data_IF_471245702529
#
_entry.id   IF_471245702529
#
_cell.length_a   1.000
_cell.length_b   1.000
_cell.length_c   1.000
_cell.angle_alpha   90.00
_cell.angle_beta   90.00
_cell.angle_gamma   90.00
#
_symmetry.space_group_name_H-M   'P 1'
#
loop_
_entity.id
_entity.type
_entity.pdbx_description
1 polymer ?
#
# COMPACT_ATOMS: atom_id res chain seq x y z
N UNK A 1 -13.73 2.52 14.31
CA UNK A 1 -14.61 1.74 13.36
C UNK A 1 -14.50 0.78 12.77
N UNK A 2 -14.96 -0.80 12.50
CA UNK A 2 -14.17 -1.82 11.25
C UNK A 2 -15.36 -1.73 10.80
N UNK A 3 -14.75 -1.89 9.56
CA UNK A 3 -15.97 -2.12 8.01
C UNK A 3 -15.90 -3.53 7.82
N UNK A 4 -17.17 -4.13 7.61
CA UNK A 4 -17.13 -5.58 7.14
C UNK A 4 -17.28 -5.71 5.58
N UNK A 5 -16.02 -5.30 5.42
CA UNK A 5 -15.47 -5.95 3.64
C UNK A 5 -16.01 -6.22 2.91
N UNK A 6 -16.40 -7.64 3.48
CA UNK A 6 -16.20 -9.09 3.04
C UNK A 6 -18.29 -9.24 2.83
N UNK A 7 -18.71 -8.23 3.27
CA UNK A 7 -20.44 -8.08 3.25
C UNK A 7 -20.57 -7.14 1.25
N UNK A 8 -19.89 -6.96 1.16
CA UNK A 8 -19.76 -6.24 -0.24
C UNK A 8 -19.88 -7.15 -1.75
N UNK A 9 -20.71 -6.73 -2.34
CA UNK A 9 -21.36 -7.51 -3.57
C UNK A 9 -20.47 -7.05 -4.61
N UNK A 10 -20.39 -8.07 -5.89
CA UNK A 10 -19.80 -7.55 -7.17
C UNK A 10 -20.23 -6.94 -7.88
N UNK A 11 -20.63 -6.06 -8.48
CA UNK A 11 -21.48 -5.46 -9.96
C UNK A 11 -22.23 -4.86 -8.89
N UNK A 12 -22.46 -4.31 -7.57
CA UNK A 12 -23.14 -3.80 -6.93
C UNK A 12 -21.98 -2.65 -5.83
N UNK A 13 -21.46 -3.28 -5.45
CA UNK A 13 -21.15 -2.50 -3.99
C UNK A 13 -19.37 -2.22 -4.61
N UNK A 14 -18.75 -3.00 -5.30
CA UNK A 14 -17.25 -3.00 -5.97
C UNK A 14 -17.47 -4.03 -7.17
N UNK A 15 -16.59 -3.59 -8.44
CA UNK A 15 -16.78 -4.62 -9.41
C UNK A 15 -15.14 -5.25 -9.27
N UNK A 16 -15.00 -6.83 -9.37
CA UNK A 16 -13.83 -7.71 -9.28
C UNK A 16 -12.77 -7.24 -10.04
N UNK A 17 -12.82 -6.47 -11.19
CA UNK A 17 -12.00 -6.21 -12.42
C UNK A 17 -10.84 -4.89 -11.50
N UNK A 18 -11.71 -4.60 -10.50
CA UNK A 18 -10.81 -3.18 -9.72
C UNK A 18 -9.78 -4.08 -8.15
N UNK A 19 -10.60 -5.14 -7.92
CA UNK A 19 -9.50 -5.49 -6.51
C UNK A 19 -8.04 -5.78 -7.30
N UNK A 20 -7.76 -5.11 -6.47
CA UNK A 20 -6.04 -4.95 -6.26
C UNK A 20 -5.17 -5.48 -4.83
N UNK A 21 -5.04 -6.80 -4.57
CA UNK A 21 -3.90 -7.06 -3.59
C UNK A 21 -2.19 -6.44 -3.94
N UNK A 22 -2.09 -5.60 -3.06
CA UNK A 22 -0.77 -5.17 -3.29
C UNK A 22 0.22 -6.03 -2.67
N UNK A 23 0.18 -7.81 -2.94
CA UNK A 23 1.34 -8.52 -2.86
C UNK A 23 2.44 -8.86 -4.04
N UNK A 24 3.60 -8.55 -3.81
CA UNK A 24 4.43 -8.76 -4.61
C UNK A 24 4.23 -10.80 -4.84
N UNK A 25 4.22 -10.98 -6.33
CA UNK A 25 4.62 -13.05 -5.92
C UNK A 25 5.70 -13.16 -5.17
N UNK A 26 5.24 -14.29 -4.36
CA UNK A 26 6.43 -14.88 -3.36
C UNK A 26 7.50 -15.18 -4.36
N UNK A 27 7.44 -15.76 -5.48
CA UNK A 27 9.21 -16.01 -6.29
C UNK A 27 9.59 -14.88 -7.03
N UNK A 28 8.62 -13.87 -7.05
CA UNK A 28 9.72 -12.39 -7.32
C UNK A 28 10.20 -12.14 -5.53
N UNK A 29 9.64 -12.13 -4.50
CA UNK A 29 10.29 -11.71 -3.34
C UNK A 29 11.42 -12.67 -2.92
N UNK A 30 11.48 -13.88 -3.28
CA UNK A 30 12.61 -14.72 -3.09
C UNK A 30 13.62 -14.66 -3.94
N UNK A 31 13.64 -14.40 -5.40
CA UNK A 31 14.08 -13.97 -6.09
C UNK A 31 14.98 -12.89 -5.89
N UNK A 32 14.10 -11.66 -5.31
CA UNK A 32 14.99 -10.58 -5.10
C UNK A 32 15.97 -10.34 -3.83
N UNK A 33 15.26 -11.15 -3.18
CA UNK A 33 15.84 -11.51 -1.64
C UNK A 33 17.13 -11.87 -1.97
N UNK A 34 17.03 -13.20 -2.61
CA UNK A 34 18.57 -13.93 -2.94
C UNK A 34 19.77 -12.53 -4.14
N UNK A 35 18.93 -12.13 -4.58
CA UNK A 35 19.70 -11.52 -5.74
C UNK A 35 20.32 -10.14 -4.63
N UNK A 36 19.21 -9.59 -3.51
CA UNK A 36 20.19 -8.38 -2.75
C UNK A 36 21.02 -8.99 -1.76
N UNK A 37 21.00 -10.27 -1.11
CA UNK A 37 21.96 -11.40 -0.33
C UNK A 37 23.13 -11.64 -1.34
N UNK A 38 23.20 -12.03 -2.47
CA UNK A 38 24.40 -12.50 -3.48
C UNK A 38 24.77 -11.11 -3.95
N UNK A 39 24.35 -9.62 -3.59
CA UNK A 39 25.32 -8.47 -3.97
C UNK A 39 25.78 -7.81 -2.56
N UNK A 40 25.56 -8.30 -1.14
CA UNK A 40 25.56 -7.77 0.02
C UNK A 40 24.73 -6.11 0.19
N UNK A 41 23.36 -6.48 -0.42
CA UNK A 41 22.65 -5.25 -0.45
C UNK A 41 21.58 -4.92 0.76
N UNK A 42 21.44 -3.69 1.16
CA UNK A 42 20.50 -3.13 2.67
C UNK A 42 19.22 -3.83 2.34
N UNK A 43 18.74 -4.57 3.14
CA UNK A 43 16.63 -4.56 3.30
C UNK A 43 16.66 -3.75 4.44
N UNK A 44 15.85 -3.14 4.03
CA UNK A 44 14.93 -1.96 5.09
C UNK A 44 13.14 -2.54 4.65
N UNK A 45 12.34 -2.40 5.72
CA UNK A 45 10.60 -2.64 5.70
C UNK A 45 10.40 -1.20 6.42
N UNK A 46 9.33 -0.74 6.21
CA UNK A 46 8.48 0.64 6.25
C UNK A 46 7.23 0.30 6.52
N UNK A 47 6.67 0.49 7.13
CA UNK A 47 5.09 0.25 7.59
C UNK A 47 4.13 1.28 6.81
N UNK A 48 2.97 1.86 6.49
CA UNK A 48 2.53 3.07 5.65
C UNK A 48 1.20 3.09 6.85
N UNK A 49 1.40 3.90 7.30
CA UNK A 49 0.31 4.29 8.34
C UNK A 49 -0.95 4.92 8.20
N UNK A 50 -1.06 5.22 6.95
CA UNK A 50 -2.54 5.43 6.39
C UNK A 50 -2.64 5.12 4.82
N UNK A 51 -1.89 3.85 4.30
CA UNK A 51 -2.56 3.79 2.82
C UNK A 51 -4.07 3.50 2.30
N UNK A 52 -4.37 3.76 3.26
CA UNK A 52 -6.16 3.46 2.81
C UNK A 52 -7.02 4.49 3.59
N UNK A 53 -6.38 5.66 4.45
CA UNK A 53 -6.84 6.68 5.10
C UNK A 53 -7.07 8.17 4.02
N UNK A 54 -6.40 8.32 3.02
CA UNK A 54 -5.69 9.25 2.45
C UNK A 54 -6.85 9.53 1.32
N UNK A 55 -8.21 9.35 1.29
CA UNK A 55 -9.11 9.77 0.28
C UNK A 55 -10.38 9.75 0.65
N UNK A 56 -11.11 11.11 0.76
CA UNK A 56 -12.03 12.24 0.83
C UNK A 56 -13.19 10.61 -0.33
N UNK A 57 -14.10 10.10 -0.16
CA UNK A 57 -15.17 9.13 -0.96
C UNK A 57 -15.85 10.43 -2.11
N UNK A 58 -15.63 9.82 -3.19
CA UNK A 58 -16.82 10.78 -4.40
C UNK A 58 -17.95 10.91 -3.58
N UNK A 59 -18.90 11.65 -4.35
CA UNK A 59 -20.11 11.57 -4.16
C UNK A 59 -20.82 10.15 -4.72
N UNK A 60 -19.95 9.86 -5.71
CA UNK A 60 -20.72 8.70 -6.58
C UNK A 60 -20.26 7.61 -5.72
N UNK A 61 -19.60 7.91 -4.96
CA UNK A 61 -18.74 6.65 -3.96
C UNK A 61 -19.68 6.21 -2.39
N UNK A 62 -20.88 6.50 -2.47
CA UNK A 62 -21.56 6.36 -1.45
C UNK A 62 -21.41 4.82 -0.53
N UNK A 63 -20.17 4.63 0.05
CA UNK A 63 -20.22 3.67 1.34
C UNK A 63 -20.82 3.64 2.80
N UNK A 64 -22.17 3.23 2.90
CA UNK A 64 -22.81 2.84 4.03
C UNK A 64 -22.16 1.53 4.74
N UNK A 65 -22.23 2.14 5.86
CA UNK A 65 -21.57 0.54 6.83
C UNK A 65 -22.60 0.72 7.96
N UNK A 66 -22.89 -0.76 8.50
CA UNK A 66 -24.13 -1.00 9.53
C UNK A 66 -23.29 -1.15 10.37
N UNK A 67 -23.52 -0.55 11.58
CA UNK A 67 -22.70 -0.19 12.91
C UNK A 67 -22.88 -2.12 13.47
N UNK A 68 -21.47 -2.62 14.14
CA UNK A 68 -21.34 -3.85 14.54
C UNK A 68 -22.02 -3.95 16.10
N UNK A 69 -22.58 -4.88 16.22
CA UNK A 69 -23.16 -5.02 17.10
C UNK A 69 -22.23 -5.23 18.87
N UNK A 70 -23.10 -4.26 19.40
CA UNK A 70 -21.70 -4.19 20.26
C UNK A 70 -21.00 -2.56 20.93
N UNK A 71 -21.39 -1.83 19.99
CA UNK A 71 -20.48 -0.71 20.05
C UNK A 71 -22.20 0.63 19.65
N UNK A 72 -21.98 0.93 20.77
CA UNK A 72 -23.01 2.24 21.62
C UNK A 72 -22.33 3.14 20.60
N UNK A 73 -22.83 3.41 19.87
CA UNK A 73 -23.33 5.23 19.07
C UNK A 73 -24.68 5.30 20.44
N UNK A 74 -25.23 6.77 21.06
CA UNK A 74 -25.97 6.51 21.91
C UNK A 74 -27.30 7.37 20.86
N UNK A 75 -26.82 7.36 19.33
CA UNK A 75 -27.81 8.64 18.82
C UNK A 75 -28.49 7.75 17.52
N UNK A 76 -27.94 6.30 17.20
CA UNK A 76 -28.34 5.84 16.16
C UNK A 76 -29.42 4.87 16.50
N UNK A 77 -30.60 5.55 16.02
CA UNK A 77 -31.62 4.44 15.70
C UNK A 77 -31.76 3.17 14.63
N UNK A 78 -32.65 2.26 15.09
CA UNK A 78 -32.63 0.95 14.34
C UNK A 78 -33.02 1.31 12.96
N UNK A 79 -32.43 0.62 12.15
CA UNK A 79 -32.31 0.54 10.72
C UNK A 79 -31.72 1.94 9.46
N UNK A 80 -30.53 2.71 10.89
CA UNK A 80 -30.12 3.79 9.97
C UNK A 80 -28.62 3.28 10.11
N UNK A 81 -27.85 3.71 8.88
CA UNK A 81 -26.69 3.01 8.54
C UNK A 81 -25.76 4.49 8.56
N UNK A 82 -24.12 4.14 8.81
CA UNK A 82 -23.46 5.31 9.30
C UNK A 82 -22.53 5.51 7.45
N UNK A 83 -23.20 6.69 6.63
CA UNK A 83 -21.75 7.22 5.80
C UNK A 83 -20.35 7.04 5.82
N UNK A 84 -19.67 6.69 4.90
CA UNK A 84 -18.35 6.69 5.34
C UNK A 84 -17.86 8.26 4.59
N UNK A 85 -17.28 8.57 4.96
CA UNK A 85 -16.28 9.83 4.70
C UNK A 85 -15.17 10.03 4.23
N UNK A 86 -14.65 9.23 4.98
CA UNK A 86 -12.76 8.69 4.73
C UNK A 86 -13.16 6.65 4.09
N UNK A 87 -12.08 6.35 3.21
CA UNK A 87 -11.87 5.04 3.00
C UNK A 87 -11.55 4.41 4.09
N UNK A 88 -11.79 3.16 4.20
CA UNK A 88 -11.42 2.56 5.57
C UNK A 88 -10.54 1.45 4.67
N UNK A 89 -9.44 0.81 5.89
CA UNK A 89 -8.53 -0.25 5.47
C UNK A 89 -9.07 -1.60 4.78
N UNK A 90 -10.63 -2.20 5.06
CA UNK A 90 -11.29 -3.34 4.48
C UNK A 90 -12.00 -3.26 3.30
N UNK A 91 -11.91 -2.04 2.83
CA UNK A 91 -13.02 -1.71 1.72
C UNK A 91 -12.06 -2.55 0.46
N UNK A 92 -12.53 -3.20 -0.44
CA UNK A 92 -12.17 -3.77 -1.38
C UNK A 92 -11.48 -3.08 -2.43
N UNK A 93 -12.37 -1.32 -2.49
CA UNK A 93 -11.48 -0.50 -3.51
C UNK A 93 -10.65 0.45 -3.27
N UNK A 94 -9.94 0.25 -1.82
CA UNK A 94 -9.04 0.97 -1.33
C UNK A 94 -7.87 0.32 -1.64
N UNK A 95 -7.51 -0.62 -1.60
CA UNK A 95 -6.24 -1.38 -1.89
C UNK A 95 -5.87 -0.78 -3.63
N UNK A 96 -6.59 -0.52 -4.30
CA UNK A 96 -6.15 -0.03 -6.09
C UNK A 96 -6.20 1.33 -5.88
N UNK A 97 -6.42 1.85 -5.22
CA UNK A 97 -6.51 3.60 -4.85
C UNK A 97 -5.26 3.98 -4.73
N UNK A 98 -5.25 3.13 -2.83
CA UNK A 98 -3.38 3.18 -2.51
C UNK A 98 -2.24 2.70 -3.71
N UNK A 99 -2.41 1.91 -4.38
CA UNK A 99 -1.83 1.70 -5.22
C UNK A 99 -1.41 2.53 -6.44
N UNK A 100 -2.34 3.50 -6.89
CA UNK A 100 -2.37 4.15 -7.89
C UNK A 100 -1.36 5.37 -7.59
N UNK A 101 -1.69 5.42 -6.20
CA UNK A 101 -1.18 7.17 -5.24
C UNK A 101 0.47 6.98 -5.42
N UNK A 102 1.25 5.27 -4.54
CA UNK A 102 2.21 4.73 -4.49
C UNK A 102 2.74 4.56 -5.79
N UNK A 103 2.58 4.13 -6.94
CA UNK A 103 2.96 4.13 -7.90
C UNK A 103 3.14 5.53 -8.97
N UNK A 104 2.45 6.42 -8.83
CA UNK A 104 2.52 7.94 -8.92
C UNK A 104 3.88 8.36 -8.46
N UNK A 105 3.85 8.04 -6.84
CA UNK A 105 4.52 8.29 -5.93
C UNK A 105 6.39 8.22 -6.66
N UNK A 106 6.39 6.61 -6.40
CA UNK A 106 7.63 6.33 -6.63
C UNK A 106 7.91 7.20 -7.95
N UNK A 107 6.96 6.90 -8.71
CA UNK A 107 7.66 6.98 -10.14
C UNK A 107 7.75 8.74 -10.61
N UNK A 108 7.30 9.91 -9.47
CA UNK A 108 7.79 10.76 -8.89
C UNK A 108 8.95 10.84 -8.47
N UNK A 109 10.01 9.88 -7.74
CA UNK A 109 10.66 10.30 -6.87
C UNK A 109 11.98 9.81 -7.89
N UNK A 110 11.60 9.74 -9.50
CA UNK A 110 12.12 8.93 -10.07
C UNK A 110 12.52 7.39 -10.32
N UNK A 111 11.65 6.34 -9.48
CA UNK A 111 12.04 5.29 -9.97
C UNK A 111 11.42 4.72 -11.28
N UNK A 112 11.77 3.52 -11.69
CA UNK A 112 11.00 2.91 -12.64
C UNK A 112 10.37 1.60 -12.36
N UNK A 113 9.17 1.53 -12.93
CA UNK A 113 8.32 0.25 -12.61
C UNK A 113 8.76 -0.85 -13.59
N UNK A 114 8.60 -2.21 -12.61
CA UNK A 114 9.34 -3.37 -13.62
C UNK A 114 7.92 -3.43 -14.66
N UNK A 115 8.50 -4.30 -16.14
CA UNK A 115 7.21 -4.72 -16.69
C UNK A 115 6.71 -6.00 -16.64
N UNK A 116 7.63 -7.18 -15.45
CA UNK A 116 6.57 -8.48 -15.38
C UNK A 116 6.39 -8.04 -14.21
N UNK A 117 7.08 -7.19 -12.99
CA UNK A 117 6.29 -7.75 -11.92
C UNK A 117 5.61 -5.75 -11.37
N UNK A 118 4.29 -5.41 -11.44
CA UNK A 118 3.93 -4.31 -11.07
C UNK A 118 3.56 -3.54 -9.80
N UNK A 119 4.24 -4.69 -8.92
CA UNK A 119 4.29 -4.35 -7.47
C UNK A 119 6.02 -4.00 -7.50
N UNK A 120 7.00 -4.24 -8.39
CA UNK A 120 7.91 -3.64 -8.52
C UNK A 120 8.73 -2.29 -8.47
N UNK A 121 9.37 -1.78 -7.99
CA UNK A 121 10.05 -0.36 -8.79
C UNK A 121 11.73 -0.66 -8.63
N UNK A 122 12.42 0.26 -9.12
CA UNK A 122 13.99 0.07 -9.45
C UNK A 122 14.30 1.46 -9.79
N UNK A 123 15.71 1.88 -9.22
CA UNK A 123 16.63 2.82 -9.61
C UNK A 123 17.92 2.09 -10.25
N UNK A 124 18.21 2.70 -11.33
CA UNK A 124 19.20 2.56 -12.05
C UNK A 124 20.41 3.93 -12.14
N UNK A 125 21.58 3.55 -11.55
CA UNK A 125 22.77 4.61 -11.89
C UNK A 125 23.75 4.30 -12.83
N UNK A 126 24.46 5.10 -13.70
CA UNK A 126 25.21 3.75 -14.70
C UNK A 126 25.06 2.47 -14.84
N UNK A 127 24.05 2.45 -15.23
CA UNK A 127 23.54 0.63 -16.02
C UNK A 127 23.26 0.26 -14.81
N UNK A 128 23.91 0.32 -13.40
CA UNK A 128 23.25 -0.50 -12.15
C UNK A 128 22.00 -0.43 -11.44
N UNK A 129 21.37 -1.08 -11.29
CA UNK A 129 20.54 -1.54 -9.98
C UNK A 129 21.25 -1.08 -8.88
N UNK A 130 20.64 0.36 -7.93
CA UNK A 130 21.28 0.67 -6.75
C UNK A 130 19.98 0.51 -5.93
N UNK A 131 18.89 0.55 -5.96
CA UNK A 131 17.54 0.38 -5.09
C UNK A 131 16.50 -0.18 -6.03
N UNK A 132 15.79 -1.29 -5.13
CA UNK A 132 14.21 -2.18 -5.80
C UNK A 132 13.83 -1.88 -4.64
N UNK A 133 12.25 -1.39 -4.43
CA UNK A 133 11.22 -1.43 -3.73
C UNK A 133 10.37 -2.29 -4.04
N UNK A 134 9.49 -3.28 -3.68
CA UNK A 134 8.41 -3.71 -3.42
C UNK A 134 6.94 -3.58 -2.69
N UNK A 135 5.95 -4.13 -3.13
CA UNK A 135 5.32 -3.70 -2.05
C UNK A 135 4.76 -5.36 -1.15
N UNK A 136 4.71 -5.58 -0.05
CA UNK A 136 4.19 -6.17 0.63
C UNK A 136 2.99 -6.49 1.76
N UNK A 137 1.39 -6.13 1.72
CA UNK A 137 0.41 -5.94 1.74
C UNK A 137 0.25 -4.25 2.43
N UNK A 138 0.86 -3.87 3.30
CA UNK A 138 1.02 -2.81 4.56
C UNK A 138 2.38 -1.88 4.18
N UNK A 139 3.29 -2.81 4.18
CA UNK A 139 4.82 -2.90 3.61
C UNK A 139 5.52 -2.24 2.57
N UNK A 140 6.16 -1.40 2.37
CA UNK A 140 7.08 -1.39 1.24
C UNK A 140 8.77 -1.88 1.82
N UNK A 141 8.96 -3.01 1.37
CA UNK A 141 10.21 -3.70 1.24
C UNK A 141 11.07 -2.59 0.62
N UNK A 142 12.84 -2.60 0.94
CA UNK A 142 13.33 -1.44 0.09
C UNK A 142 14.35 -2.11 0.28
N UNK A 143 15.16 -2.90 -0.98
CA UNK A 143 16.52 -2.88 -0.93
C UNK A 143 17.17 -1.96 -1.78
N UNK A 144 18.24 -1.86 -1.35
CA UNK A 144 19.73 -0.54 -1.53
C UNK A 144 20.85 -0.89 -1.58
N UNK A 145 21.59 -0.76 -2.54
CA UNK A 145 23.26 -1.04 -2.37
C UNK A 145 23.75 -0.36 -1.09
N UNK A 146 23.42 0.93 -0.94
CA UNK A 146 23.87 1.45 0.70
C UNK A 146 22.24 1.91 1.31
N UNK A 147 23.07 2.02 2.68
CA UNK A 147 22.23 2.74 3.56
C UNK A 147 21.87 4.09 3.30
N UNK A 148 22.99 4.59 2.57
CA UNK A 148 22.75 6.22 2.56
C UNK A 148 21.45 6.13 1.45
N UNK A 149 21.77 5.39 0.21
CA UNK A 149 20.64 5.47 -0.55
C UNK A 149 19.35 5.23 0.20
N UNK A 150 19.20 4.16 0.74
CA UNK A 150 17.68 4.02 1.74
C UNK A 150 17.57 5.40 2.33
N UNK A 151 18.13 5.96 3.04
CA UNK A 151 18.18 6.78 3.79
C UNK A 151 17.36 7.96 2.94
N UNK A 152 17.86 8.27 1.22
CA UNK A 152 17.61 9.30 0.82
C UNK A 152 16.39 9.15 -0.18
N UNK A 153 16.28 7.73 -0.23
CA UNK A 153 14.61 7.31 -0.70
C UNK A 153 13.85 7.62 0.56
N UNK A 154 14.15 6.94 1.60
CA UNK A 154 12.92 7.33 2.80
C UNK A 154 12.80 8.57 2.94
N UNK A 155 13.73 9.73 3.18
CA UNK A 155 13.55 10.82 3.01
C UNK A 155 12.31 11.97 2.38
N UNK A 156 12.89 11.23 0.90
CA UNK A 156 12.13 12.01 -0.56
C UNK A 156 10.85 11.24 0.07
N UNK A 157 10.20 9.90 0.43
CA UNK A 157 8.93 9.31 0.39
C UNK A 157 8.45 9.65 1.21
N UNK A 158 9.14 10.54 2.87
CA UNK A 158 8.39 11.26 3.66
C UNK A 158 7.70 12.42 3.37
N UNK A 159 8.20 13.28 2.60
CA UNK A 159 7.19 14.00 2.06
C UNK A 159 5.84 14.17 1.74
N UNK A 160 6.15 12.28 1.24
CA UNK A 160 4.70 12.70 0.83
C UNK A 160 3.51 11.70 1.26
N UNK A 161 4.31 10.89 2.09
CA UNK A 161 3.85 9.76 2.87
C UNK A 161 4.41 9.29 4.48
N UNK A 162 3.14 9.14 5.63
CA UNK A 162 3.68 9.18 7.09
C UNK A 162 3.98 7.56 7.31
N UNK A 163 5.05 7.11 7.53
CA UNK A 163 5.52 5.75 7.50
C UNK A 163 6.23 5.39 8.93
N UNK A 164 6.13 4.38 9.47
CA UNK A 164 7.21 3.56 10.51
C UNK A 164 8.02 3.09 9.88
N UNK A 165 9.66 2.92 10.87
CA UNK A 165 10.70 2.01 10.58
C UNK A 165 10.18 1.14 11.09
N UNK A 166 9.52 -0.52 10.07
CA UNK A 166 9.85 -1.94 10.87
C UNK A 166 11.69 -1.94 11.31
N UNK A 167 11.58 -2.72 12.37
CA UNK A 167 13.00 -3.20 12.65
C UNK A 167 13.73 -4.09 11.38
N UNK A 168 15.11 -3.54 11.68
CA UNK A 168 16.19 -4.45 10.59
C UNK A 168 15.29 -6.01 10.19
N UNK A 169 15.43 -6.31 9.08
CA UNK A 169 15.54 -7.82 8.89
C UNK A 169 16.96 -8.00 8.54
N UNK A 170 17.61 -8.90 9.61
CA UNK A 170 18.50 -9.07 9.19
C UNK A 170 19.07 -10.38 8.54
#
# INVERSE_FOLDING_TARGET
FVVQGYTQKNGIDFYSDNLFALVTKLSTVQLLLSWAASKNYEIHQIDVKSAYLYRELNEDELIYVKLLPGRLLTDIKPGQVLHLNKMLYRLKQAGRQWYKKITKLLLKIGLEQANYNHTVFYKKQNNKTILVTFMYINNIMIIGETIAIIIVFKHALRQHVAFTNSNKIH
#
